data_IF_994008270989
#
_entry.id   IF_994008270989
#
_cell.length_a   1.000
_cell.length_b   1.000
_cell.length_c   1.000
_cell.angle_alpha   90.00
_cell.angle_beta   90.00
_cell.angle_gamma   90.00
#
_symmetry.space_group_name_H-M   'P 1'
#
loop_
_entity.id
_entity.type
_entity.pdbx_description
1 polymer ?
#
# COMPACT_ATOMS: atom_id res chain seq x y z
N UNK A 1 -21.38 10.14 -17.42
CA UNK A 1 -20.29 9.93 -16.71
C UNK A 1 -19.65 8.57 -16.81
N UNK A 2 -18.81 7.88 -17.87
CA UNK A 2 -18.84 6.45 -17.89
C UNK A 2 -18.06 5.95 -16.77
N UNK A 3 -18.91 4.08 -16.03
CA UNK A 3 -18.37 3.89 -15.00
C UNK A 3 -17.32 2.84 -14.49
N UNK A 4 -16.28 3.40 -16.47
CA UNK A 4 -15.51 2.16 -16.17
C UNK A 4 -13.65 2.93 -15.46
N UNK A 5 -13.73 3.68 -15.07
CA UNK A 5 -12.16 4.16 -14.31
C UNK A 5 -12.04 3.48 -12.94
N UNK A 6 -13.03 2.96 -12.31
CA UNK A 6 -13.10 2.28 -11.05
C UNK A 6 -12.31 1.34 -10.83
N UNK A 7 -12.41 0.36 -12.00
CA UNK A 7 -12.04 -1.30 -11.88
C UNK A 7 -10.20 -1.29 -11.96
N UNK A 8 -9.86 -0.07 -12.61
CA UNK A 8 -8.45 -0.19 -12.89
C UNK A 8 -7.40 -0.17 -11.85
N UNK A 9 -7.23 0.29 -10.49
CA UNK A 9 -7.03 1.29 -10.03
C UNK A 9 -6.33 0.21 -8.78
N UNK A 10 -6.65 -1.48 -8.65
CA UNK A 10 -6.19 -1.91 -7.94
C UNK A 10 -4.94 -2.87 -8.11
N UNK A 11 -4.73 -2.62 -9.48
CA UNK A 11 -3.42 -3.26 -10.41
C UNK A 11 -2.29 -2.00 -10.10
N UNK A 12 -2.74 -0.62 -9.59
CA UNK A 12 -1.68 0.34 -9.72
C UNK A 12 -0.56 0.62 -8.91
N UNK A 13 -0.82 0.00 -7.47
CA UNK A 13 -0.12 0.40 -6.58
C UNK A 13 0.58 -0.69 -6.24
N UNK A 14 0.33 -2.05 -6.90
CA UNK A 14 1.41 -3.46 -6.22
C UNK A 14 2.99 -3.04 -6.56
N UNK A 15 3.72 -3.11 -5.40
CA UNK A 15 5.37 -3.11 -5.58
C UNK A 15 5.43 -4.18 -6.39
N UNK A 16 5.58 -5.46 -6.76
CA UNK A 16 5.65 -6.51 -6.75
C UNK A 16 5.46 -6.88 -8.64
N UNK A 17 4.35 -6.29 -8.97
CA UNK A 17 4.32 -6.02 -10.61
C UNK A 17 5.34 -5.54 -11.54
N UNK A 18 6.81 -5.33 -11.10
CA UNK A 18 7.51 -4.61 -11.82
C UNK A 18 8.87 -5.44 -12.75
N UNK A 19 8.64 -6.66 -12.44
CA UNK A 19 9.39 -7.85 -13.01
C UNK A 19 8.99 -9.11 -13.25
N UNK A 20 9.34 -10.16 -13.76
CA UNK A 20 8.32 -11.33 -13.85
C UNK A 20 8.47 -12.39 -12.96
N UNK A 21 7.64 -12.20 -11.76
CA UNK A 21 7.70 -13.85 -10.88
C UNK A 21 5.97 -13.41 -10.04
N UNK A 22 5.50 -12.48 -11.19
CA UNK A 22 3.59 -12.26 -10.42
C UNK A 22 2.81 -12.84 -10.79
N UNK A 23 2.59 -13.75 -11.41
CA UNK A 23 1.46 -14.46 -12.08
C UNK A 23 0.59 -14.97 -10.76
N UNK A 24 0.91 -15.28 -10.19
CA UNK A 24 0.35 -15.92 -8.84
C UNK A 24 0.05 -15.20 -7.52
N UNK A 25 0.97 -14.16 -7.53
CA UNK A 25 0.65 -12.95 -6.48
C UNK A 25 -0.58 -11.76 -6.90
N UNK A 26 -0.68 -11.51 -7.87
CA UNK A 26 -1.52 -10.59 -8.69
C UNK A 26 -2.35 -11.18 -8.73
N UNK A 27 -2.91 -12.31 -9.23
CA UNK A 27 -4.29 -13.13 -8.93
C UNK A 27 -4.79 -12.93 -7.63
N UNK A 28 -4.30 -12.35 -6.32
CA UNK A 28 -4.67 -12.82 -5.24
C UNK A 28 -5.14 -11.20 -4.80
N UNK A 29 -4.54 -10.55 -5.16
CA UNK A 29 -4.50 -9.30 -4.54
C UNK A 29 -6.01 -8.14 -5.68
N UNK A 30 -5.49 -8.82 -6.67
CA UNK A 30 -6.81 -8.01 -7.70
C UNK A 30 -8.43 -8.76 -7.00
N UNK A 31 -8.18 -10.05 -7.18
CA UNK A 31 -9.44 -10.60 -6.45
C UNK A 31 -9.65 -10.19 -4.88
N UNK A 32 -9.22 -9.41 -3.82
CA UNK A 32 -9.05 -9.17 -2.76
C UNK A 32 -9.66 -7.76 -2.85
N UNK A 33 -9.27 -7.05 -3.79
CA UNK A 33 -10.29 -5.36 -4.57
C UNK A 33 -11.70 -5.34 -4.95
N UNK A 34 -11.64 -6.47 -5.89
CA UNK A 34 -13.13 -6.96 -6.31
C UNK A 34 -13.66 -7.72 -5.51
N UNK A 35 -13.37 -8.17 -4.26
CA UNK A 35 -14.36 -8.62 -3.71
C UNK A 35 -14.84 -8.24 -1.66
N UNK A 36 -14.11 -7.03 -1.95
CA UNK A 36 -14.00 -5.25 -0.85
C UNK A 36 -13.46 -6.16 0.42
N UNK A 37 -12.84 -7.65 0.45
CA UNK A 37 -11.80 -8.29 1.27
C UNK A 37 -10.84 -7.97 2.04
N UNK A 38 -10.09 -8.19 2.71
CA UNK A 38 -8.83 -8.17 3.16
C UNK A 38 -7.61 -9.27 2.72
N UNK A 39 -6.63 -9.53 1.91
CA UNK A 39 -6.09 -9.28 1.08
C UNK A 39 -5.52 -11.12 2.21
N UNK A 40 -5.60 -11.01 3.04
CA UNK A 40 -5.95 -12.15 4.41
C UNK A 40 -6.29 -13.04 4.17
N UNK A 41 -7.95 -12.47 4.05
CA UNK A 41 -9.53 -13.34 4.08
C UNK A 41 -9.37 -13.78 2.75
N UNK A 42 -8.88 -13.30 1.63
CA UNK A 42 -8.84 -13.85 0.64
C UNK A 42 -7.95 -14.93 0.27
N UNK A 43 -6.91 -14.45 0.50
CA UNK A 43 -5.84 -15.56 0.67
C UNK A 43 -6.00 -16.99 1.54
N UNK A 44 -7.24 -16.78 2.94
CA UNK A 44 -7.53 -17.79 3.39
C UNK A 44 -8.66 -18.78 2.77
N UNK A 45 -8.65 -17.79 2.80
CA UNK A 45 -10.24 -19.08 1.61
C UNK A 45 -9.66 -19.75 0.21
N UNK A 46 -8.27 -19.24 -0.04
CA UNK A 46 -7.77 -19.94 -1.11
C UNK A 46 -7.14 -20.80 -0.88
N UNK A 47 -6.09 -20.53 0.43
CA UNK A 47 -5.77 -21.81 1.23
C UNK A 47 -6.28 -22.95 1.44
N UNK A 48 -7.72 -22.27 2.05
CA UNK A 48 -8.74 -23.76 1.98
C UNK A 48 -9.11 -24.32 0.90
N UNK A 49 -8.82 -24.12 -0.24
CA UNK A 49 -9.01 -24.53 -2.01
C UNK A 49 -8.45 -24.93 -2.01
N UNK A 50 -6.51 -25.32 -1.74
CA UNK A 50 -5.61 -26.26 -2.09
C UNK A 50 -5.35 -27.11 -1.77
N UNK A 51 -4.57 -28.28 -1.56
CA UNK A 51 -4.12 -29.35 -0.94
C UNK A 51 -2.97 -29.20 -0.14
N UNK A 52 -3.17 -30.25 0.81
CA UNK A 52 -2.54 -30.11 2.41
C UNK A 52 -1.24 -29.61 2.68
N UNK A 53 -0.27 -30.34 1.95
CA UNK A 53 0.98 -29.75 2.07
C UNK A 53 1.78 -27.99 1.76
N UNK A 54 0.77 -27.54 0.61
CA UNK A 54 1.30 -26.01 0.44
C UNK A 54 -0.18 -25.18 1.73
N UNK A 55 -0.77 -25.46 2.80
CA UNK A 55 -1.63 -25.17 3.69
C UNK A 55 -0.39 -24.50 4.91
N UNK A 56 0.46 -25.42 4.98
CA UNK A 56 1.16 -25.26 6.48
C UNK A 56 2.16 -24.28 6.37
N UNK A 57 2.90 -24.05 5.33
CA UNK A 57 4.08 -23.26 5.23
C UNK A 57 3.55 -21.69 4.92
N UNK A 58 2.19 -21.23 4.14
CA UNK A 58 1.64 -20.22 3.96
C UNK A 58 0.75 -20.02 5.29
N UNK A 59 -0.07 -20.86 6.25
CA UNK A 59 -0.71 -20.64 7.21
C UNK A 59 0.30 -19.96 8.62
N UNK A 60 1.66 -20.66 8.92
CA UNK A 60 2.57 -20.49 9.66
C UNK A 60 3.70 -18.88 9.55
N UNK A 61 3.78 -18.53 8.13
CA UNK A 61 4.41 -17.79 8.04
C UNK A 61 3.08 -16.06 8.08
N UNK A 62 1.73 -16.35 7.81
CA UNK A 62 1.20 -15.34 8.21
C UNK A 62 0.99 -15.29 9.09
N UNK A 63 0.34 -16.63 10.48
CA UNK A 63 0.34 -16.13 11.80
C UNK A 63 1.59 -15.65 11.93
N UNK A 64 2.84 -15.83 11.59
CA UNK A 64 4.30 -14.97 12.41
C UNK A 64 4.02 -13.45 12.10
N UNK A 65 3.59 -13.11 11.00
CA UNK A 65 3.20 -11.59 10.87
C UNK A 65 2.02 -11.20 11.20
N UNK A 66 1.00 -11.55 11.06
CA UNK A 66 -0.13 -11.87 12.42
C UNK A 66 0.40 -10.81 13.33
N UNK A 67 0.97 -11.80 14.40
CA UNK A 67 1.64 -11.99 15.94
C UNK A 67 2.33 -10.99 15.59
N UNK A 68 2.94 -10.47 15.13
CA UNK A 68 4.29 -9.71 15.10
C UNK A 68 3.28 -8.04 15.02
N UNK A 69 2.46 -7.85 14.11
CA UNK A 69 1.64 -6.92 13.91
C UNK A 69 1.02 -6.48 15.33
N UNK A 70 0.23 -7.38 16.06
CA UNK A 70 -0.86 -6.88 17.11
C UNK A 70 0.16 -6.81 18.23
N UNK A 71 1.39 -6.85 18.63
CA UNK A 71 2.12 -6.71 19.47
C UNK A 71 2.76 -5.00 18.87
N UNK A 72 2.91 -4.47 18.40
CA UNK A 72 3.28 -3.56 17.29
C UNK A 72 2.02 -2.03 18.42
N UNK A 73 2.50 -0.83 18.92
CA UNK A 73 1.56 0.09 19.12
C UNK A 73 1.30 0.66 18.04
N UNK A 74 -0.31 0.99 18.08
CA UNK A 74 -1.04 1.81 16.87
C UNK A 74 -0.40 3.00 16.87
N UNK A 75 0.18 3.39 15.54
CA UNK A 75 0.81 4.80 15.68
C UNK A 75 -0.12 5.86 14.52
N UNK A 76 -0.32 6.93 14.72
CA UNK A 76 -0.48 7.52 13.38
C UNK A 76 0.91 8.15 12.87
N UNK A 77 0.64 7.46 11.07
CA UNK A 77 1.91 7.31 10.11
C UNK A 77 1.67 8.15 9.42
N UNK A 78 2.58 8.95 8.66
CA UNK A 78 2.48 9.72 7.58
C UNK A 78 2.86 8.40 6.38
N UNK A 79 2.19 8.45 5.44
CA UNK A 79 2.59 7.94 3.60
C UNK A 79 3.01 8.31 3.42
N UNK A 80 3.50 9.65 3.17
CA UNK A 80 4.81 10.18 2.61
C UNK A 80 5.50 11.13 4.10
N UNK A 81 6.71 10.35 3.89
CA UNK A 81 7.61 11.07 5.19
C UNK A 81 7.49 12.62 5.04
N UNK A 82 6.96 13.34 6.35
CA UNK A 82 7.40 15.10 6.32
C UNK A 82 8.91 14.90 7.40
N UNK A 83 9.33 14.27 7.22
CA UNK A 83 10.71 14.40 8.37
C UNK A 83 12.11 13.83 7.23
N UNK A 84 11.66 13.17 6.24
CA UNK A 84 13.03 12.36 5.80
C UNK A 84 14.18 13.32 4.69
N UNK A 85 15.28 13.85 4.57
CA UNK A 85 16.20 14.85 4.49
C UNK A 85 15.86 14.61 2.54
N UNK A 86 15.80 13.78 2.42
CA UNK A 86 16.16 13.25 0.59
C UNK A 86 14.62 12.95 0.08
N UNK A 87 13.58 12.43 0.94
CA UNK A 87 12.39 11.64 0.64
C UNK A 87 11.26 13.44 0.70
N UNK A 88 11.32 14.11 1.72
CA UNK A 88 10.48 15.28 2.17
C UNK A 88 10.23 16.24 0.90
N UNK A 89 11.24 16.63 0.72
CA UNK A 89 11.16 17.88 -0.62
C UNK A 89 10.63 17.73 -1.74
N UNK A 90 11.11 16.15 -1.78
CA UNK A 90 10.25 15.23 -3.46
C UNK A 90 9.13 15.16 -3.30
N UNK A 91 8.79 14.49 -2.32
CA UNK A 91 6.95 14.81 -2.05
C UNK A 91 6.56 16.20 -2.07
N UNK A 92 7.16 16.88 -1.14
CA UNK A 92 6.38 18.36 -0.99
C UNK A 92 6.47 19.71 -2.46
N UNK A 93 7.46 19.14 -3.17
CA UNK A 93 7.39 19.34 -4.40
C UNK A 93 6.05 19.18 -5.64
N UNK A 94 6.09 17.94 -5.59
CA UNK A 94 4.93 17.42 -6.30
C UNK A 94 3.60 17.79 -5.22
N UNK A 95 2.76 17.72 -3.99
CA UNK A 95 1.89 17.87 -2.85
C UNK A 95 1.65 19.57 -2.55
N UNK A 96 2.44 20.64 -3.04
CA UNK A 96 2.11 21.94 -3.19
C UNK A 96 1.65 22.43 -4.74
N UNK A 97 1.46 21.44 -5.27
CA UNK A 97 0.56 21.83 -6.54
C UNK A 97 -0.92 21.86 -6.63
N UNK A 98 -1.41 20.83 -5.06
CA UNK A 98 -2.59 20.59 -4.79
C UNK A 98 -2.62 21.65 -3.50
N UNK A 99 -1.94 22.29 -3.32
CA UNK A 99 -2.32 23.18 -1.46
C UNK A 99 -2.18 22.19 -0.66
N UNK A 100 -1.64 21.01 -0.57
CA UNK A 100 -1.49 20.01 0.28
C UNK A 100 0.00 20.31 1.17
N UNK A 101 -0.40 20.67 2.62
CA UNK A 101 0.76 20.32 3.60
C UNK A 101 0.75 18.64 3.71
N UNK A 102 1.84 17.75 4.16
CA UNK A 102 2.35 17.30 4.45
C UNK A 102 2.51 16.81 5.80
N UNK A 103 1.78 17.08 6.69
CA UNK A 103 1.90 17.16 7.97
C UNK A 103 0.51 17.32 7.94
N UNK A 104 -0.87 17.19 6.92
CA UNK A 104 -1.84 17.20 6.78
C UNK A 104 -2.25 15.88 6.99
N UNK A 105 -3.78 15.92 7.49
CA UNK A 105 -4.62 14.41 7.80
C UNK A 105 -4.92 13.26 6.80
N UNK A 106 -4.66 14.20 5.29
CA UNK A 106 -5.02 13.44 4.06
C UNK A 106 -3.73 12.39 3.87
N UNK A 107 -2.19 13.26 4.80
CA UNK A 107 -1.31 12.07 4.62
C UNK A 107 -0.94 11.25 5.57
N UNK A 108 -2.22 11.28 6.64
CA UNK A 108 -2.10 9.94 7.98
C UNK A 108 -2.98 8.94 7.97
N UNK A 109 -2.24 7.81 8.13
CA UNK A 109 -2.78 6.77 8.52
C UNK A 109 -2.53 5.77 10.12
N UNK A 110 -4.01 5.55 10.56
CA UNK A 110 -3.31 4.76 11.83
C UNK A 110 -3.01 3.29 11.44
N UNK A 111 -1.70 2.94 11.80
CA UNK A 111 -1.36 1.64 11.22
C UNK A 111 -0.16 0.47 12.70
N UNK A 112 -0.34 -0.42 12.71
CA UNK A 112 0.98 -0.91 13.81
C UNK A 112 2.31 -0.90 13.18
N UNK A 113 2.80 -0.09 13.30
CA UNK A 113 4.03 0.08 12.93
C UNK A 113 5.00 0.86 13.93
N UNK A 114 5.92 0.50 14.19
CA UNK A 114 7.29 1.31 14.85
C UNK A 114 8.57 1.65 14.01
N UNK A 115 9.32 2.59 14.53
CA UNK A 115 10.43 2.55 13.35
C UNK A 115 10.79 3.64 12.30
N UNK A 116 11.42 2.95 11.91
CA UNK A 116 12.25 4.27 10.05
C UNK A 116 11.87 3.04 9.35
N UNK A 117 10.87 3.56 8.10
CA UNK A 117 10.30 3.16 7.08
C UNK A 117 11.68 2.24 5.97
N UNK A 118 11.74 1.27 5.17
CA UNK A 118 12.32 1.00 4.24
C UNK A 118 12.89 2.04 3.10
N UNK A 119 13.94 2.15 2.75
CA UNK A 119 14.07 3.07 1.76
C UNK A 119 13.37 2.59 0.36
N UNK A 120 13.28 1.58 0.20
CA UNK A 120 12.26 0.93 -1.18
C UNK A 120 11.03 1.41 -0.73
N UNK A 121 10.23 1.65 0.34
CA UNK A 121 9.08 2.01 0.76
C UNK A 121 9.11 3.44 0.30
N UNK A 122 10.19 4.06 0.88
CA UNK A 122 9.72 5.40 0.49
C UNK A 122 9.81 5.92 -1.08
N UNK A 123 10.62 4.70 -1.86
CA UNK A 123 11.09 5.02 -3.49
C UNK A 123 9.56 4.83 -4.02
N UNK A 124 8.98 3.51 -3.77
CA UNK A 124 7.41 3.11 -4.34
C UNK A 124 6.55 3.99 -3.93
N UNK A 125 6.93 4.88 -2.76
CA UNK A 125 5.76 6.19 -2.47
C UNK A 125 6.09 7.23 -2.87
N UNK A 126 6.95 7.66 -3.59
CA UNK A 126 7.35 8.45 -4.22
C UNK A 126 7.06 8.44 -5.81
N UNK A 127 7.06 7.27 -6.10
CA UNK A 127 7.19 6.49 -7.96
C UNK A 127 4.95 6.61 -8.04
N UNK A 128 4.51 6.57 -6.79
CA UNK A 128 3.20 6.03 -6.82
C UNK A 128 2.47 7.46 -6.41
N UNK A 129 3.61 8.56 -6.02
CA UNK A 129 2.86 9.79 -6.38
C UNK A 129 3.17 10.56 -7.01
N UNK A 130 4.04 10.41 -8.00
CA UNK A 130 4.70 11.02 -9.51
C UNK A 130 3.39 10.16 -10.96
N UNK A 131 2.75 9.41 -10.11
CA UNK A 131 1.90 8.46 -11.06
C UNK A 131 0.36 9.60 -10.97
N UNK A 132 0.58 9.90 -9.94
CA UNK A 132 -1.43 10.35 -9.18
C UNK A 132 -0.66 11.72 -9.85
N UNK A 133 0.23 12.56 -9.64
CA UNK A 133 0.24 13.53 -10.07
C UNK A 133 0.10 13.41 -11.81
N UNK A 134 0.76 13.13 -12.34
CA UNK A 134 0.84 12.67 -13.91
C UNK A 134 -0.88 12.51 -14.36
N UNK A 135 -1.24 12.15 -13.40
CA UNK A 135 -3.65 11.70 -13.90
C UNK A 135 -4.03 12.91 -13.15
N UNK A 136 -3.93 13.78 -11.90
CA UNK A 136 -4.57 14.20 -11.17
C UNK A 136 -4.23 15.50 -12.41
N UNK A 137 -3.12 15.94 -12.64
CA UNK A 137 -2.28 17.28 -13.29
C UNK A 137 -3.16 18.47 -12.43
N UNK A 138 -2.62 18.72 -11.34
CA UNK A 138 -3.65 19.82 -10.43
C UNK A 138 -4.86 19.67 -9.70
N UNK A 139 -5.54 18.66 -10.24
CA UNK A 139 -7.21 18.53 -10.13
C UNK A 139 -7.04 17.98 -8.55
N UNK A 140 -7.10 18.69 -7.36
CA UNK A 140 -7.37 18.32 -6.27
C UNK A 140 -8.26 17.17 -5.78
N UNK A 141 -9.41 16.89 -6.20
CA UNK A 141 -10.43 16.24 -6.27
C UNK A 141 -9.69 14.92 -6.69
N UNK A 142 -9.08 14.80 -8.01
CA UNK A 142 -8.68 13.03 -8.42
C UNK A 142 -7.39 13.16 -7.72
N UNK A 143 -6.32 13.84 -7.29
CA UNK A 143 -5.22 13.56 -6.15
C UNK A 143 -5.81 13.24 -5.18
N UNK A 144 -6.75 13.70 -4.42
CA UNK A 144 -7.51 12.85 -3.31
C UNK A 144 -7.99 11.83 -3.07
N UNK A 145 -8.55 11.53 -4.10
CA UNK A 145 -9.42 10.13 -4.49
C UNK A 145 -8.58 8.98 -4.65
N UNK A 146 -7.06 9.38 -5.68
CA UNK A 146 -6.33 8.64 -5.87
C UNK A 146 -5.21 8.06 -4.46
N UNK A 147 -5.16 9.33 -3.71
CA UNK A 147 -3.73 9.63 -2.42
C UNK A 147 -4.62 8.23 -1.40
N UNK A 148 -6.14 8.85 -1.38
CA UNK A 148 -6.58 7.99 -0.36
C UNK A 148 -6.94 6.54 -0.79
N UNK A 149 -6.88 6.51 -2.52
CA UNK A 149 -6.64 4.81 -2.32
C UNK A 149 -5.19 3.67 -1.97
N UNK A 150 -4.76 5.25 -2.29
CA UNK A 150 -3.07 4.65 -1.91
C UNK A 150 -2.69 4.49 -0.22
N UNK A 151 -3.08 5.09 0.19
CA UNK A 151 -3.19 5.55 2.20
C UNK A 151 -4.46 3.75 2.43
N UNK A 152 -5.02 3.75 1.86
CA UNK A 152 -5.66 2.57 2.39
C UNK A 152 -5.37 1.01 1.75
N UNK A 153 -4.22 1.70 0.76
CA UNK A 153 -3.51 0.09 0.12
C UNK A 153 -2.49 0.05 1.49
N UNK A 154 -1.62 0.98 2.13
CA UNK A 154 -0.62 1.16 2.79
C UNK A 154 -1.69 0.39 4.26
N UNK A 155 -2.21 0.89 4.63
CA UNK A 155 -3.16 0.61 6.09
C UNK A 155 -3.64 -0.34 5.94
N UNK A 156 -3.85 -1.38 4.49
CA UNK A 156 -4.00 -2.55 4.59
C UNK A 156 -2.79 -3.85 4.30
N UNK A 157 -1.84 -2.84 4.10
CA UNK A 157 -0.35 -3.92 3.86
C UNK A 157 0.68 -3.11 5.23
N UNK A 158 0.59 -3.27 6.38
CA UNK A 158 1.67 -2.61 7.07
C UNK A 158 3.23 -3.02 7.21
N UNK A 159 3.01 -4.38 6.63
CA UNK A 159 4.42 -4.71 6.75
C UNK A 159 5.12 -4.23 5.38
N UNK A 160 4.64 -3.68 4.57
CA UNK A 160 5.63 -2.73 3.58
C UNK A 160 6.62 -1.67 3.81
N UNK A 161 6.02 -0.93 5.31
CA UNK A 161 7.23 -0.27 5.80
C UNK A 161 8.67 -0.69 6.16
N UNK A 162 8.47 -1.78 6.21
CA UNK A 162 9.68 -2.89 6.84
C UNK A 162 10.41 -3.29 5.70
N UNK A 163 12.25 -3.00 6.01
CA UNK A 163 12.99 -3.67 5.24
C UNK A 163 12.62 -5.18 4.67
N UNK A 164 11.82 -5.67 5.51
CA UNK A 164 11.68 -7.67 5.37
C UNK A 164 10.34 -7.76 4.30
N UNK A 165 9.87 -6.79 3.84
CA UNK A 165 8.91 -6.74 2.86
C UNK A 165 9.18 -7.00 1.01
N UNK A 166 10.82 -5.79 1.22
CA UNK A 166 11.18 -5.99 -0.01
C UNK A 166 12.08 -6.28 -0.37
N UNK A 167 12.47 -7.79 0.76
CA UNK A 167 13.88 -8.76 0.05
C UNK A 167 12.97 -9.47 -0.92
#
# INVERSE_FOLDING_TARGET
>A
MPANVINAVAGVFNPKLSKAAGKVAVGLVDKSAEQGKKASDVLKSLVKKTGDGAKQGAKQSISQTDDVLKKLPLENHHVLTDKNKTWTPLFDKITKNYKLDLNGSWNKVKIPHKGRHATEYHKWAYEQLQRIDATAKGNARVFNDMFGKLSRFVNDNPGMLRKSWWK
#
